data_IF_235064060016
#
_entry.id   IF_235064060016
#
_cell.length_a   1.000
_cell.length_b   1.000
_cell.length_c   1.000
_cell.angle_alpha   90.00
_cell.angle_beta   90.00
_cell.angle_gamma   90.00
#
_symmetry.space_group_name_H-M   'P 1'
#
loop_
_entity.id
_entity.type
_entity.pdbx_description
1 polymer ?
#
# COMPACT_ATOMS: atom_id res chain seq x y z
N UNK A 1 25.38 -14.99 -9.20
CA UNK A 1 24.50 -15.95 -8.73
C UNK A 1 23.39 -14.61 -8.79
N UNK A 2 23.06 -13.49 -8.43
CA UNK A 2 22.07 -12.68 -8.08
C UNK A 2 21.80 -12.14 -9.43
N UNK A 3 22.50 -12.45 -10.71
CA UNK A 3 21.83 -12.30 -12.07
C UNK A 3 20.92 -12.71 -12.98
N UNK A 4 20.80 -14.63 -12.40
CA UNK A 4 20.17 -15.58 -12.87
C UNK A 4 18.58 -15.34 -11.69
N UNK A 5 19.22 -15.06 -10.89
CA UNK A 5 17.74 -14.81 -9.50
C UNK A 5 16.57 -13.65 -10.15
N UNK A 6 17.82 -12.01 -10.49
CA UNK A 6 16.79 -11.15 -10.96
C UNK A 6 15.99 -11.76 -12.45
N UNK A 7 16.89 -12.46 -13.42
CA UNK A 7 15.94 -12.80 -14.57
C UNK A 7 14.92 -13.56 -14.51
N UNK A 8 14.83 -14.42 -13.55
CA UNK A 8 14.37 -15.48 -13.16
C UNK A 8 13.16 -15.05 -12.27
N UNK A 9 13.39 -13.65 -11.12
CA UNK A 9 11.98 -13.12 -10.96
C UNK A 9 11.17 -12.29 -11.52
N UNK A 10 12.03 -11.74 -13.26
CA UNK A 10 11.47 -11.23 -14.04
C UNK A 10 10.04 -12.18 -14.68
N UNK A 11 10.81 -13.15 -15.11
CA UNK A 11 9.92 -14.37 -15.57
C UNK A 11 8.40 -14.75 -14.76
N UNK A 12 9.08 -14.93 -13.47
CA UNK A 12 7.58 -15.14 -13.11
C UNK A 12 7.08 -14.32 -12.45
N UNK A 13 7.10 -12.82 -12.35
CA UNK A 13 5.96 -11.54 -12.70
C UNK A 13 5.73 -11.69 -13.59
N UNK A 14 6.24 -11.98 -15.03
CA UNK A 14 5.43 -11.67 -16.36
C UNK A 14 4.21 -12.75 -16.42
N UNK A 15 4.46 -13.99 -15.93
CA UNK A 15 3.91 -15.43 -15.72
C UNK A 15 2.84 -14.76 -15.13
N UNK A 16 2.90 -14.22 -13.62
CA UNK A 16 2.00 -14.02 -12.62
C UNK A 16 1.33 -12.65 -12.91
N UNK A 17 0.90 -12.00 -14.06
CA UNK A 17 0.83 -10.66 -14.43
C UNK A 17 -0.57 -10.69 -14.52
N UNK A 18 -1.46 -11.49 -15.10
CA UNK A 18 -2.69 -11.57 -15.10
C UNK A 18 -3.38 -12.00 -13.83
N UNK A 19 -2.75 -13.09 -12.94
CA UNK A 19 -3.42 -13.57 -12.12
C UNK A 19 -3.09 -12.29 -10.70
N UNK A 20 -2.01 -11.75 -10.80
CA UNK A 20 -1.98 -10.56 -9.13
C UNK A 20 -2.95 -9.18 -9.96
N UNK A 21 -3.04 -8.95 -11.30
CA UNK A 21 -4.17 -8.37 -12.09
C UNK A 21 -5.69 -8.30 -11.40
N UNK A 22 -5.86 -9.93 -11.40
CA UNK A 22 -7.30 -10.68 -11.17
C UNK A 22 -7.28 -10.46 -9.23
N UNK A 23 -6.52 -10.72 -8.45
CA UNK A 23 -5.90 -10.65 -6.90
C UNK A 23 -6.09 -9.49 -6.52
N UNK A 24 -5.42 -8.52 -7.19
CA UNK A 24 -5.37 -6.73 -6.44
C UNK A 24 -6.66 -6.24 -6.95
N UNK A 25 -7.53 -6.67 -7.83
CA UNK A 25 -9.03 -6.20 -8.10
C UNK A 25 -9.89 -6.46 -7.11
N UNK A 26 -9.95 -7.87 -6.70
CA UNK A 26 -10.53 -8.58 -5.37
C UNK A 26 -10.34 -7.94 -4.23
N UNK A 27 -9.08 -7.79 -3.86
CA UNK A 27 -8.54 -7.24 -2.61
C UNK A 27 -8.70 -5.74 -2.34
N UNK A 28 -8.54 -4.65 -3.40
CA UNK A 28 -8.66 -3.12 -2.97
C UNK A 28 -10.08 -3.33 -3.62
N UNK A 29 -11.37 -4.23 -3.61
CA UNK A 29 -12.96 -4.10 -3.69
C UNK A 29 -13.01 -4.40 -1.85
N UNK A 30 -12.42 -5.66 -1.55
CA UNK A 30 -12.95 -5.78 -0.16
C UNK A 30 -12.05 -5.00 0.89
N UNK A 31 -10.87 -4.27 0.50
CA UNK A 31 -10.04 -3.41 1.50
C UNK A 31 -11.42 -1.86 1.64
N UNK A 32 -11.98 -1.49 0.50
CA UNK A 32 -12.91 -0.50 0.17
C UNK A 32 -14.15 -0.98 1.50
N UNK A 33 -14.82 -2.35 0.93
CA UNK A 33 -15.96 -2.53 1.84
C UNK A 33 -15.02 -2.56 3.21
N UNK A 34 -14.16 -3.21 3.33
CA UNK A 34 -13.80 -2.94 5.23
C UNK A 34 -13.97 -1.78 5.52
N UNK A 35 -12.84 -0.70 4.86
CA UNK A 35 -12.82 0.45 5.10
C UNK A 35 -13.87 1.46 5.32
N UNK A 36 -15.26 1.41 4.33
CA UNK A 36 -16.31 1.92 4.26
C UNK A 36 -17.19 1.10 5.72
N UNK A 37 -17.07 -0.26 5.98
CA UNK A 37 -17.34 -0.78 7.43
C UNK A 37 -16.81 -0.69 8.41
N UNK A 38 -15.81 0.37 8.21
CA UNK A 38 -14.93 0.47 9.82
C UNK A 38 -14.30 -0.35 9.97
N UNK A 39 -13.85 -1.43 9.63
CA UNK A 39 -13.67 -2.49 10.05
C UNK A 39 -12.04 -2.26 10.93
N UNK A 40 -12.00 -2.66 12.30
CA UNK A 40 -10.73 -2.22 12.99
C UNK A 40 -10.22 -1.06 13.57
N UNK A 41 -12.09 -0.27 13.26
CA UNK A 41 -12.04 1.58 13.31
C UNK A 41 -10.54 1.92 11.72
N UNK A 42 -10.27 1.36 10.93
CA UNK A 42 -9.41 2.25 10.82
C UNK A 42 -9.62 3.42 9.77
N UNK A 43 -10.86 3.49 9.77
CA UNK A 43 -11.76 4.93 9.04
C UNK A 43 -12.21 5.86 10.23
N UNK A 44 -12.26 5.63 11.47
CA UNK A 44 -12.06 6.54 12.38
C UNK A 44 -10.57 6.87 12.66
N UNK A 45 -9.72 6.11 12.82
CA UNK A 45 -7.76 6.57 12.98
C UNK A 45 -7.89 7.35 11.97
N UNK A 46 -8.19 7.11 10.55
CA UNK A 46 -7.79 7.92 9.61
C UNK A 46 -8.38 9.63 9.61
N UNK A 47 -9.97 9.59 10.84
CA UNK A 47 -10.34 10.70 10.73
C UNK A 47 -9.71 11.64 11.59
N UNK A 48 -9.37 10.63 13.21
CA UNK A 48 -8.55 10.91 14.24
C UNK A 48 -7.74 11.28 13.99
N UNK A 49 -6.52 11.07 13.49
CA UNK A 49 -5.00 11.32 12.89
C UNK A 49 -5.36 12.72 11.62
N UNK A 50 -6.34 12.87 11.15
CA UNK A 50 -5.83 13.72 10.20
C UNK A 50 -6.52 15.15 10.69
N UNK A 51 -7.47 15.04 11.75
CA UNK A 51 -8.57 15.88 12.68
C UNK A 51 -6.88 16.34 13.80
N UNK A 52 -5.82 15.70 14.38
CA UNK A 52 -5.17 16.09 15.30
C UNK A 52 -3.75 16.69 14.59
N UNK A 53 -3.87 16.27 12.73
CA UNK A 53 -2.10 16.76 12.84
C UNK A 53 -2.69 18.21 11.45
N UNK A 54 -3.81 18.23 11.23
CA UNK A 54 -4.43 19.65 10.45
C UNK A 54 -4.36 20.33 11.06
N UNK A 55 -3.95 21.85 10.73
CA UNK A 55 -4.35 22.99 11.28
C UNK A 55 -5.38 23.39 9.91
N UNK A 56 -6.35 24.86 10.54
CA UNK A 56 -7.13 25.18 9.60
C UNK A 56 -6.30 26.32 8.67
N UNK A 57 -5.27 25.95 8.12
CA UNK A 57 -4.50 27.06 7.82
C UNK A 57 -3.91 26.78 6.23
N UNK A 58 -4.88 27.47 5.21
CA UNK A 58 -4.98 27.69 3.88
C UNK A 58 -3.62 26.66 3.10
N UNK A 59 -2.21 26.66 3.73
CA UNK A 59 -1.13 26.25 2.68
C UNK A 59 -0.66 24.80 3.30
N UNK A 60 -1.47 24.06 3.71
CA UNK A 60 -1.25 22.86 4.74
C UNK A 60 -1.47 21.64 3.10
N UNK A 61 -0.43 20.89 2.76
CA UNK A 61 -0.31 19.64 2.67
C UNK A 61 -0.03 18.60 3.01
N UNK A 62 -0.96 17.66 2.85
CA UNK A 62 -1.19 16.25 3.85
C UNK A 62 -0.60 15.09 2.82
N UNK A 63 -0.18 14.55 2.85
CA UNK A 63 0.74 13.61 2.47
C UNK A 63 0.47 11.81 3.68
N UNK A 64 -0.43 10.91 2.76
CA UNK A 64 -0.48 9.93 2.95
C UNK A 64 0.60 8.60 2.50
N UNK A 65 1.14 8.07 3.14
CA UNK A 65 2.26 7.51 2.55
C UNK A 65 2.16 6.08 3.13
N UNK A 66 2.58 5.02 2.23
CA UNK A 66 2.68 4.15 2.29
C UNK A 66 4.36 3.88 2.56
N UNK A 67 4.68 2.62 3.53
CA UNK A 67 6.22 2.78 3.59
C UNK A 67 6.36 1.01 3.28
N UNK A 68 7.50 0.86 2.49
CA UNK A 68 7.92 -0.49 1.88
C UNK A 68 8.50 -1.46 3.03
N UNK A 69 9.24 -1.03 4.31
CA UNK A 69 9.42 -1.51 5.48
C UNK A 69 8.43 -1.86 5.93
N UNK A 70 7.23 -1.58 5.96
CA UNK A 70 6.01 -1.75 6.68
C UNK A 70 5.00 -3.02 5.96
N UNK A 71 5.25 -2.97 4.75
CA UNK A 71 5.28 -4.80 4.48
C UNK A 71 6.37 -5.66 4.34
N UNK A 72 7.04 -5.67 4.96
CA UNK A 72 8.78 -6.65 4.79
C UNK A 72 8.39 -6.57 6.65
N UNK A 73 7.71 -5.96 7.57
CA UNK A 73 7.82 -6.27 9.06
C UNK A 73 6.78 -6.59 9.12
N UNK A 74 5.86 -6.41 8.39
CA UNK A 74 4.68 -6.77 8.58
C UNK A 74 3.28 -6.00 9.64
N UNK A 75 3.83 -4.84 9.85
CA UNK A 75 3.59 -3.49 10.64
C UNK A 75 2.00 -3.04 10.02
N UNK A 76 2.23 -3.06 8.49
CA UNK A 76 1.41 -2.28 7.92
C UNK A 76 0.74 -1.17 8.46
N UNK A 77 1.58 -0.38 8.38
CA UNK A 77 1.67 1.11 9.06
C UNK A 77 1.98 2.01 7.58
N UNK A 78 0.37 3.12 8.07
CA UNK A 78 1.36 4.49 6.79
C UNK A 78 1.46 5.48 8.08
N UNK A 79 2.53 6.05 7.30
CA UNK A 79 2.96 7.49 7.58
C UNK A 79 1.42 8.42 7.14
N UNK A 80 1.67 9.78 8.01
CA UNK A 80 0.81 10.73 7.43
C UNK A 80 1.31 11.62 7.75
N UNK A 81 1.97 12.44 7.07
CA UNK A 81 2.75 13.98 7.50
C UNK A 81 1.81 15.40 7.02
N UNK A 82 1.88 16.37 7.53
CA UNK A 82 1.75 17.43 7.14
C UNK A 82 2.79 18.53 6.86
N UNK A 83 2.57 19.12 5.93
CA UNK A 83 3.68 19.67 5.35
C UNK A 83 3.25 21.47 4.49
N UNK A 84 4.58 22.02 4.50
CA UNK A 84 4.54 23.65 4.66
C UNK A 84 5.10 24.11 2.93
N UNK A 85 3.77 23.96 2.61
CA UNK A 85 4.37 24.20 0.85
C UNK A 85 4.63 23.49 -0.16
N UNK A 86 6.10 22.19 0.10
CA UNK A 86 6.25 21.22 -0.62
C UNK A 86 6.40 20.09 0.55
N UNK A 87 5.98 18.84 0.02
CA UNK A 87 5.81 17.17 0.25
C UNK A 87 7.51 16.96 0.68
N UNK A 88 7.27 16.58 1.90
CA UNK A 88 8.64 16.01 2.29
C UNK A 88 9.65 17.22 2.30
N UNK A 89 9.59 18.51 2.90
CA UNK A 89 10.18 19.14 2.39
C UNK A 89 10.72 20.31 4.06
N UNK A 90 9.22 20.40 4.29
CA UNK A 90 9.23 21.66 5.86
C UNK A 90 8.00 20.56 6.66
N UNK A 91 8.38 19.02 7.42
CA UNK A 91 7.14 18.89 7.86
C UNK A 91 7.25 19.04 9.36
N UNK A 92 5.66 20.12 9.55
CA UNK A 92 5.02 20.58 10.73
C UNK A 92 4.37 19.52 11.50
N UNK A 93 3.98 18.55 11.40
CA UNK A 93 3.30 17.49 11.99
C UNK A 93 3.21 16.03 11.31
N UNK A 94 2.86 14.92 12.15
CA UNK A 94 3.13 13.72 11.33
C UNK A 94 2.23 12.89 12.77
N UNK A 95 1.80 11.61 12.05
CA UNK A 95 1.61 10.44 12.79
C UNK A 95 0.90 9.22 12.22
N UNK A 96 0.66 8.26 11.83
CA UNK A 96 0.72 6.75 11.84
C UNK A 96 -0.88 6.64 11.66
N UNK A 97 -1.23 5.34 10.64
CA UNK A 97 -2.10 4.36 10.66
C UNK A 97 -2.23 3.24 10.05
N UNK A 98 -2.73 2.24 11.15
CA UNK A 98 -2.59 0.97 10.79
C UNK A 98 -3.54 0.40 10.01
N UNK A 99 -3.30 -0.23 8.46
CA UNK A 99 -3.99 -0.55 7.54
C UNK A 99 -4.60 -2.07 7.58
N UNK A 100 -3.58 -2.94 8.99
CA UNK A 100 -2.91 -3.90 9.23
C UNK A 100 -4.98 -4.72 8.78
N UNK A 101 -5.84 -4.16 9.76
CA UNK A 101 -6.99 -4.78 9.48
C UNK A 101 -7.48 -5.06 8.26
N UNK A 102 -7.55 -4.10 7.46
CA UNK A 102 -7.85 -4.03 6.08
C UNK A 102 -7.41 -5.79 5.56
N UNK A 103 -5.71 -6.09 5.04
CA UNK A 103 -5.25 -6.96 4.67
C UNK A 103 -5.74 -8.34 5.10
N UNK A 104 -6.24 -8.35 6.21
CA UNK A 104 -6.88 -10.32 6.55
C UNK A 104 -6.63 -11.14 5.41
N UNK A 105 -7.20 -10.80 4.06
CA UNK A 105 -7.18 -12.21 2.70
C UNK A 105 -5.67 -12.17 2.27
N UNK A 106 -4.60 -11.20 2.27
CA UNK A 106 -3.40 -11.30 1.41
C UNK A 106 -3.04 -12.46 1.93
N UNK A 107 -2.98 -13.10 2.43
CA UNK A 107 -1.64 -14.41 2.68
C UNK A 107 -2.58 -15.63 2.32
N UNK A 108 -3.90 -15.32 1.59
CA UNK A 108 -4.06 -16.11 0.60
C UNK A 108 -4.02 -15.94 -0.24
N UNK A 109 -3.98 -14.80 -1.08
CA UNK A 109 -3.48 -14.71 -2.28
C UNK A 109 -1.95 -15.16 -2.16
N UNK A 110 -1.04 -14.79 -1.12
CA UNK A 110 0.43 -15.76 -1.68
C UNK A 110 0.54 -17.14 -1.43
N UNK A 111 -0.44 -17.49 -0.72
CA UNK A 111 -0.60 -19.71 -1.20
C UNK A 111 -1.19 -19.46 -2.53
N UNK A 112 -2.13 -19.11 -2.77
CA UNK A 112 -2.38 -19.09 -4.74
C UNK A 112 -1.49 -18.88 -5.62
N UNK A 113 -0.35 -17.46 -5.00
CA UNK A 113 0.62 -17.18 -6.02
C UNK A 113 1.87 -18.30 -6.23
N UNK A 114 2.37 -18.48 -4.75
CA UNK A 114 2.91 -19.73 -4.95
C UNK A 114 2.42 -20.70 -5.34
N UNK A 115 1.69 -21.35 -5.35
CA UNK A 115 0.46 -22.61 -6.50
C UNK A 115 0.74 -22.48 -7.63
N UNK A 116 0.50 -21.33 -7.80
CA UNK A 116 0.82 -21.06 -9.47
C UNK A 116 2.14 -21.01 -9.97
N UNK A 117 3.48 -20.83 -9.38
CA UNK A 117 4.66 -20.62 -9.60
C UNK A 117 5.42 -22.26 -9.70
N UNK A 118 4.68 -22.74 -8.27
CA UNK A 118 5.04 -24.38 -8.15
C UNK A 118 4.28 -25.06 -9.37
N UNK A 119 3.59 -24.72 -10.18
CA UNK A 119 3.26 -25.79 -11.96
C UNK A 119 4.09 -25.51 -12.13
N UNK A 120 4.57 -24.45 -12.91
CA UNK A 120 5.38 -23.64 -13.57
C UNK A 120 6.80 -23.61 -13.66
N UNK A 121 7.35 -23.45 -12.66
CA UNK A 121 8.80 -23.30 -12.47
C UNK A 121 9.18 -24.44 -11.04
N UNK A 122 9.94 -25.07 -12.11
CA UNK A 122 10.70 -26.26 -11.15
C UNK A 122 11.80 -25.53 -10.01
N UNK A 123 11.68 -26.16 -8.81
CA UNK A 123 12.74 -25.62 -7.91
C UNK A 123 12.39 -24.37 -6.75
N UNK A 124 11.26 -23.90 -6.89
CA UNK A 124 10.84 -22.39 -6.24
C UNK A 124 11.84 -22.45 -5.08
N UNK A 125 12.43 -21.85 -4.88
CA UNK A 125 13.14 -21.26 -3.87
C UNK A 125 12.55 -20.38 -3.08
N UNK A 126 12.76 -20.31 -1.75
CA UNK A 126 11.61 -19.30 -0.33
C UNK A 126 11.66 -18.07 -0.37
N UNK A 127 13.34 -17.51 -1.26
CA UNK A 127 14.05 -16.24 -1.60
C UNK A 127 13.13 -15.22 -3.27
N UNK A 128 12.82 -16.19 -3.54
CA UNK A 128 11.68 -16.32 -4.66
C UNK A 128 10.43 -16.17 -4.54
N UNK A 129 9.90 -16.72 -3.60
CA UNK A 129 8.51 -16.59 -3.36
C UNK A 129 8.40 -14.53 -2.42
N UNK A 130 9.11 -14.84 -1.53
CA UNK A 130 9.42 -13.68 -0.75
C UNK A 130 9.59 -12.58 -2.07
N UNK A 131 9.97 -12.81 -2.83
CA UNK A 131 10.56 -11.39 -3.56
C UNK A 131 9.06 -11.35 -4.89
N UNK A 132 8.39 -12.64 -4.64
CA UNK A 132 6.65 -12.31 -5.70
C UNK A 132 6.07 -11.94 -4.44
N UNK A 133 5.83 -12.10 -3.37
CA UNK A 133 4.93 -11.38 -2.35
C UNK A 133 5.18 -9.84 -2.26
N UNK A 134 6.56 -9.61 -2.03
CA UNK A 134 7.08 -8.24 -1.62
C UNK A 134 6.54 -6.92 -2.90
N UNK A 135 6.68 -7.87 -4.27
CA UNK A 135 6.12 -6.95 -5.43
C UNK A 135 4.38 -7.18 -5.49
N UNK A 136 3.98 -8.26 -4.84
CA UNK A 136 2.64 -7.99 -5.06
C UNK A 136 2.10 -6.99 -3.71
N UNK A 137 2.32 -7.17 -3.21
CA UNK A 137 2.48 -6.11 -1.60
C UNK A 137 2.80 -4.57 -2.09
N UNK A 138 3.68 -4.56 -2.79
CA UNK A 138 3.86 -3.20 -3.48
C UNK A 138 2.93 -3.07 -4.57
N UNK A 139 2.57 -3.39 -5.44
CA UNK A 139 1.33 -2.88 -6.37
C UNK A 139 0.11 -2.97 -5.68
N UNK A 140 -0.65 -3.65 -5.04
CA UNK A 140 -1.83 -3.82 -3.69
C UNK A 140 -1.24 -1.95 -3.19
N UNK A 141 -0.53 -1.59 -2.73
CA UNK A 141 -0.04 -0.61 -1.64
C UNK A 141 -0.17 1.20 -2.80
N UNK A 142 0.49 0.67 -4.14
CA UNK A 142 0.84 1.48 -4.71
C UNK A 142 -1.40 2.15 -5.23
N UNK A 143 -1.98 0.75 -5.17
CA UNK A 143 -3.13 1.26 -5.97
C UNK A 143 -4.45 1.43 -4.02
N UNK A 144 -4.06 1.54 -3.06
CA UNK A 144 -4.67 1.71 -1.89
C UNK A 144 -5.34 3.38 -2.12
N UNK A 145 -4.11 4.31 -2.50
CA UNK A 145 -4.90 5.17 -2.83
C UNK A 145 -6.52 5.66 -3.92
N UNK A 146 -6.50 4.64 -4.48
CA UNK A 146 -7.84 4.66 -4.99
C UNK A 146 -9.16 3.89 -4.02
N UNK A 147 -8.96 3.87 -2.69
CA UNK A 147 -9.68 3.55 -1.87
C UNK A 147 -10.06 4.49 -1.01
N UNK A 148 -9.39 5.73 -0.45
CA UNK A 148 -9.63 6.52 0.11
C UNK A 148 -10.44 7.42 -0.69
N UNK A 149 -11.51 8.07 0.00
CA UNK A 149 -11.67 9.22 -0.62
C UNK A 149 -12.32 10.42 0.81
N UNK A 150 -11.85 11.42 0.36
CA UNK A 150 -10.95 12.42 1.14
C UNK A 150 -12.19 13.64 0.50
N UNK A 151 -12.94 14.49 1.04
CA UNK A 151 -13.89 15.64 0.70
C UNK A 151 -12.92 16.93 1.37
N UNK A 152 -12.28 17.74 0.09
CA UNK A 152 -12.10 19.18 0.69
C UNK A 152 -10.68 19.68 1.23
N UNK A 153 -9.83 18.59 0.87
CA UNK A 153 -8.53 18.25 1.47
C UNK A 153 -7.16 18.51 0.64
N UNK A 154 -6.79 19.30 0.04
CA UNK A 154 -5.39 18.55 -1.04
C UNK A 154 -4.44 17.53 -0.17
N UNK A 155 -4.86 16.41 -0.62
CA UNK A 155 -4.33 14.94 0.55
C UNK A 155 -3.49 14.42 -0.89
N UNK A 156 -2.48 14.24 -0.76
CA UNK A 156 -1.63 13.11 -1.64
C UNK A 156 -1.39 11.86 -1.21
N UNK A 157 -1.43 11.01 -1.85
CA UNK A 157 -1.19 9.38 -1.71
C UNK A 157 0.19 9.04 -2.40
N UNK A 158 0.78 8.28 -1.72
CA UNK A 158 2.05 7.58 -2.40
C UNK A 158 2.90 6.84 -1.52
N UNK A 159 3.93 6.63 -2.09
CA UNK A 159 5.55 6.09 -1.55
C UNK A 159 5.61 7.29 -0.79
N UNK A 160 6.74 6.84 0.29
CA UNK A 160 7.04 8.01 1.07
C UNK A 160 8.15 7.97 0.55
N UNK A 161 9.10 9.54 0.17
CA UNK A 161 10.13 10.07 -0.45
C UNK A 161 9.70 9.24 -2.50
N UNK A 162 8.73 9.20 -2.55
CA UNK A 162 8.68 8.19 -3.99
C UNK A 162 7.35 9.48 -4.36
N UNK A 163 6.90 8.63 -5.90
CA UNK A 163 6.05 9.19 -6.43
C UNK A 163 4.37 9.32 -5.66
N UNK A 164 3.64 10.95 -5.54
CA UNK A 164 3.15 10.93 -5.15
C UNK A 164 1.77 11.80 -5.80
N UNK A 165 0.66 11.27 -5.58
CA UNK A 165 -0.92 11.57 -6.43
C UNK A 165 -1.52 12.14 -5.96
N UNK A 166 -2.73 13.24 -6.18
CA UNK A 166 -3.53 13.87 -5.21
C UNK A 166 -4.80 12.75 -5.18
N UNK A 167 -5.27 12.70 -4.62
CA UNK A 167 -6.25 11.75 -3.77
C UNK A 167 -7.49 12.43 -3.00
N UNK A 168 -7.35 13.76 -2.69
CA UNK A 168 -8.88 14.66 -2.45
C UNK A 168 -9.47 14.91 -3.91
N UNK A 169 -10.73 14.91 -3.28
CA UNK A 169 -11.57 16.23 -4.34
C UNK A 169 -11.58 17.17 -3.94
N UNK A 170 -11.29 18.12 -5.02
CA UNK A 170 -11.75 19.72 -4.77
C UNK A 170 -12.80 19.99 -4.23
#
# INVERSE_FOLDING_TARGET
MEQNVLERSGLMKDFLSEKINGLKRERLKEIREKFESNVGNVRKQFESVLGAITSEAEQEIIVISYLRASYITETHEFYVGVYKGEPFVEEIKHGFISVKPLLGNVEKDFVELDQALEREFFRLIAAEKEEIHRWYMEQLYQEFGTVWRFKGKNIYFGGFMDEISLIGDG
#
